data_IF_312696588632
#
_entry.id   IF_312696588632
#
_cell.length_a   1.000
_cell.length_b   1.000
_cell.length_c   1.000
_cell.angle_alpha   90.00
_cell.angle_beta   90.00
_cell.angle_gamma   90.00
#
_symmetry.space_group_name_H-M   'P 1'
#
loop_
_entity.id
_entity.type
_entity.pdbx_description
1 polymer ?
#
# COMPACT_ATOMS: atom_id res chain seq x y z
N UNK A 1 -4.10 11.11 15.00
CA UNK A 1 -4.01 10.88 13.24
C UNK A 1 -3.00 9.82 12.80
N UNK A 2 -2.53 8.93 13.64
CA UNK A 2 -2.07 7.84 12.96
C UNK A 2 -2.57 6.40 12.90
N UNK A 3 -3.99 6.66 13.18
CA UNK A 3 -4.70 4.96 12.79
C UNK A 3 -5.60 5.11 11.46
N UNK A 4 -5.31 6.29 10.64
CA UNK A 4 -6.04 6.20 9.25
C UNK A 4 -5.22 6.54 7.92
N UNK A 5 -3.59 6.87 8.05
CA UNK A 5 -3.16 7.28 7.58
C UNK A 5 -1.91 6.36 7.22
N UNK A 6 -1.45 5.70 5.79
CA UNK A 6 -0.45 5.32 5.31
C UNK A 6 0.92 5.77 4.91
N UNK A 7 1.93 5.65 4.30
CA UNK A 7 2.99 6.63 4.07
C UNK A 7 2.93 7.29 2.22
N UNK A 8 1.87 5.75 1.94
CA UNK A 8 1.36 5.98 0.70
C UNK A 8 0.39 5.91 0.10
N UNK A 9 -0.42 6.67 -0.52
CA UNK A 9 -1.63 6.72 -1.22
C UNK A 9 -1.60 5.93 -3.04
N UNK A 10 -2.36 5.48 -3.54
CA UNK A 10 -2.58 5.46 -5.06
C UNK A 10 -4.04 5.24 -5.32
N UNK A 11 -4.29 5.64 -6.69
CA UNK A 11 -5.31 5.50 -7.41
C UNK A 11 -5.53 5.44 -8.71
N UNK A 12 -6.79 4.24 -9.37
CA UNK A 12 -6.76 4.03 -10.70
C UNK A 12 -7.82 4.45 -11.29
N UNK A 13 -7.38 5.43 -12.34
CA UNK A 13 -8.64 5.28 -12.85
C UNK A 13 -9.71 4.74 -12.89
N UNK A 14 -10.61 4.53 -13.36
CA UNK A 14 -12.04 3.20 -13.36
C UNK A 14 -11.60 2.36 -14.77
N UNK A 15 -11.27 3.18 -16.25
CA UNK A 15 -10.63 2.43 -16.98
C UNK A 15 -9.63 2.22 -17.32
N UNK A 16 -8.97 1.95 -16.90
CA UNK A 16 -7.34 1.67 -16.59
C UNK A 16 -7.10 0.72 -15.29
N UNK A 17 -8.30 -0.38 -14.90
CA UNK A 17 -7.96 -1.16 -13.40
C UNK A 17 -7.75 -2.63 -14.69
N UNK A 18 -7.66 -3.42 -13.52
CA UNK A 18 -6.99 -4.47 -13.89
C UNK A 18 -5.76 -4.85 -15.42
N UNK A 19 -5.14 -3.90 -15.22
CA UNK A 19 -3.62 -4.05 -15.82
C UNK A 19 -2.54 -4.06 -15.30
N UNK A 20 -2.41 -4.39 -14.40
CA UNK A 20 -1.05 -4.08 -13.12
C UNK A 20 -1.21 -2.99 -12.79
N UNK A 21 -1.59 -1.66 -13.51
CA UNK A 21 -0.99 0.12 -13.05
C UNK A 21 -0.67 0.11 -11.54
N UNK A 22 -1.92 -0.48 -10.28
CA UNK A 22 -1.27 -0.04 -9.07
C UNK A 22 -0.44 -0.97 -8.81
N UNK A 23 0.04 -1.89 -8.93
CA UNK A 23 1.17 -2.38 -8.33
C UNK A 23 2.39 -1.68 -8.68
N UNK A 24 2.59 -1.58 -10.28
CA UNK A 24 3.66 -0.77 -10.26
C UNK A 24 3.70 0.61 -10.13
N UNK A 25 2.47 1.53 -9.67
CA UNK A 25 2.79 2.99 -9.07
C UNK A 25 2.88 2.51 -7.47
N UNK A 26 2.56 1.33 -6.63
CA UNK A 26 2.74 1.24 -5.35
C UNK A 26 4.93 0.65 -5.33
N UNK A 27 5.17 0.07 -6.42
CA UNK A 27 6.47 -0.15 -6.57
C UNK A 27 7.09 1.17 -6.27
N UNK A 28 7.14 1.63 -7.43
CA UNK A 28 7.54 3.33 -7.69
C UNK A 28 7.52 3.79 -6.54
N UNK A 29 6.42 4.45 -6.20
CA UNK A 29 6.59 5.15 -4.27
C UNK A 29 7.39 4.42 -3.62
N UNK A 30 7.29 2.59 -3.44
CA UNK A 30 8.16 2.34 -1.97
C UNK A 30 9.58 2.38 -3.03
N UNK A 31 10.14 2.82 -3.88
CA UNK A 31 11.40 3.02 -4.63
C UNK A 31 11.98 4.98 -4.08
N UNK A 32 11.21 5.51 -4.46
CA UNK A 32 10.58 7.05 -3.48
C UNK A 32 11.06 6.83 -1.85
N UNK A 33 9.98 6.31 -1.65
CA UNK A 33 10.34 6.20 0.09
C UNK A 33 11.76 5.97 0.79
N UNK A 34 12.68 4.99 -0.31
CA UNK A 34 13.84 4.17 0.07
C UNK A 34 14.34 5.17 -0.14
N UNK A 35 14.52 6.07 -1.25
CA UNK A 35 15.80 6.81 -1.47
C UNK A 35 15.14 8.29 -0.20
N UNK A 36 14.18 8.29 0.00
CA UNK A 36 14.28 8.97 1.23
C UNK A 36 14.59 8.58 2.87
N UNK A 37 15.45 7.68 2.83
CA UNK A 37 16.07 6.71 3.82
C UNK A 37 14.71 6.36 4.84
N UNK A 38 13.41 6.06 3.96
CA UNK A 38 12.36 5.67 4.96
C UNK A 38 12.58 3.74 4.91
N UNK A 39 12.66 3.27 6.15
CA UNK A 39 13.28 1.92 6.28
C UNK A 39 11.56 1.11 5.98
N UNK A 40 10.83 1.73 6.67
CA UNK A 40 9.57 1.08 6.55
C UNK A 40 8.36 1.61 6.42
N UNK A 41 7.23 1.33 5.29
CA UNK A 41 6.32 1.92 4.82
C UNK A 41 5.22 0.92 4.89
N UNK A 42 4.40 2.24 6.09
CA UNK A 42 3.06 1.64 6.06
C UNK A 42 2.17 2.11 5.24
N UNK A 43 1.01 0.53 4.63
CA UNK A 43 0.03 1.38 3.52
C UNK A 43 -1.41 0.91 3.92
N UNK A 44 -2.28 1.64 3.81
CA UNK A 44 -3.81 0.79 4.62
C UNK A 44 -4.84 0.73 3.68
N UNK A 45 -5.20 -0.26 3.64
CA UNK A 45 -7.33 -0.29 2.67
C UNK A 45 -7.91 -0.48 3.23
N UNK A 46 -9.40 -0.53 2.40
CA UNK A 46 -10.61 -0.83 3.86
C UNK A 46 -10.57 -2.51 3.73
N UNK A 47 -10.91 -3.48 4.24
CA UNK A 47 -11.40 -4.70 4.94
C UNK A 47 -11.93 -5.21 3.67
N UNK A 48 -13.01 -4.31 2.45
CA UNK A 48 -13.77 -4.65 1.77
C UNK A 48 -12.74 -5.10 0.39
N UNK A 49 -12.08 -3.68 0.36
CA UNK A 49 -10.62 -3.93 -0.70
C UNK A 49 -10.15 -4.90 -1.66
N UNK A 50 -9.94 -6.06 -1.55
CA UNK A 50 -9.71 -7.21 -2.22
C UNK A 50 -8.42 -6.94 -2.69
N UNK A 51 -8.70 -5.97 -4.22
CA UNK A 51 -7.63 -5.46 -4.90
C UNK A 51 -6.94 -4.38 -4.00
N UNK A 52 -6.76 -3.65 -3.66
CA UNK A 52 -5.47 -3.22 -2.80
C UNK A 52 -5.09 -3.93 -1.97
N UNK A 53 -5.43 -4.65 -1.32
CA UNK A 53 -4.80 -6.11 -0.29
C UNK A 53 -4.35 -6.66 -1.78
N UNK A 54 -4.81 -7.38 -2.57
CA UNK A 54 -4.03 -7.93 -3.78
C UNK A 54 -2.16 -7.22 -3.85
N UNK A 55 -2.76 -5.84 -4.10
CA UNK A 55 -1.09 -5.07 -4.80
C UNK A 55 -0.33 -5.07 -3.46
N UNK A 56 -0.72 -4.72 -2.28
CA UNK A 56 -0.28 -4.07 -1.09
C UNK A 56 0.80 -5.94 -0.86
N UNK A 57 0.18 -6.91 -0.72
CA UNK A 57 0.82 -8.33 -0.39
C UNK A 57 1.34 -8.38 -1.83
N UNK A 58 1.23 -8.28 -2.78
CA UNK A 58 2.52 -8.31 -3.95
C UNK A 58 3.37 -7.58 -3.80
N UNK A 59 3.27 -6.08 -3.30
CA UNK A 59 4.73 -5.65 -2.95
C UNK A 59 5.14 -5.74 -1.72
N UNK A 60 5.39 -6.57 -0.98
CA UNK A 60 5.88 -7.11 0.25
C UNK A 60 5.24 -6.91 1.36
N UNK A 61 3.87 -6.37 1.36
CA UNK A 61 3.64 -6.21 2.79
C UNK A 61 2.91 -7.47 3.53
N UNK A 62 3.42 -6.81 4.78
CA UNK A 62 2.73 -7.94 5.46
C UNK A 62 1.80 -7.46 7.02
N UNK A 63 0.50 -7.98 6.90
CA UNK A 63 -0.30 -7.66 8.04
C UNK A 63 0.14 -7.08 9.11
N UNK A 64 -0.11 -5.97 9.78
CA UNK A 64 0.13 -5.32 11.21
C UNK A 64 -1.30 -5.63 11.62
N UNK A 65 -2.38 -5.40 11.53
CA UNK A 65 -3.73 -5.36 12.12
C UNK A 65 -5.16 -4.68 11.57
N UNK A 66 -6.48 -4.97 11.82
CA UNK A 66 -6.94 -4.29 11.38
C UNK A 66 -7.96 -3.51 12.20
N UNK A 67 -8.26 -1.92 12.14
CA UNK A 67 -8.66 -1.26 12.98
C UNK A 67 -9.81 -0.18 12.15
N UNK A 68 -10.84 -0.37 12.63
CA UNK A 68 -11.85 0.49 12.11
C UNK A 68 -12.53 0.20 10.79
N UNK A 69 -11.90 -0.98 10.27
CA UNK A 69 -12.22 -1.72 9.09
C UNK A 69 -11.32 -1.19 8.47
N UNK A 70 -10.12 -0.87 8.20
CA UNK A 70 -8.99 -0.07 7.78
C UNK A 70 -7.92 -1.78 7.98
N UNK A 71 -7.34 -2.36 6.90
CA UNK A 71 -6.00 -3.08 7.37
C UNK A 71 -4.91 -2.33 7.14
N UNK A 72 -3.94 -2.77 7.85
CA UNK A 72 -2.53 -2.27 7.82
C UNK A 72 -1.77 -2.81 7.91
N UNK A 73 -0.53 -3.02 6.91
CA UNK A 73 0.61 -3.15 6.54
C UNK A 73 1.85 -2.74 6.13
N UNK A 74 2.94 -3.78 6.94
CA UNK A 74 4.24 -2.76 6.98
C UNK A 74 4.97 -3.22 5.77
N UNK A 75 5.59 -2.73 4.42
CA UNK A 75 6.59 -2.93 3.69
C UNK A 75 7.81 -2.59 4.15
N UNK A 76 8.91 -3.39 4.14
CA UNK A 76 10.24 -3.37 4.58
C UNK A 76 11.14 -2.82 3.39
N UNK A 77 11.61 -1.57 3.28
CA UNK A 77 12.48 -0.97 2.38
C UNK A 77 14.54 -1.43 2.17
N UNK A 78 14.34 -2.42 3.01
CA UNK A 78 15.82 -2.35 3.58
C UNK A 78 16.19 -3.05 2.23
#
# INVERSE_FOLDING_TARGET
MLNYAGHIGYSIRPSARGQGLAKEQLRQGLQVAKSKNIKRALVTCDSDNAASRAVILTNGGALEDVRGGKERYWIDLD
#
